data_IF_874126120392
#
_entry.id   IF_874126120392
#
_cell.length_a   1.000
_cell.length_b   1.000
_cell.length_c   1.000
_cell.angle_alpha   90.00
_cell.angle_beta   90.00
_cell.angle_gamma   90.00
#
_symmetry.space_group_name_H-M   'P 1'
#
loop_
_entity.id
_entity.type
_entity.pdbx_description
1 polymer ?
#
# COMPACT_ATOMS: atom_id res chain seq x y z
N UNK A 1 10.98 -7.53 -40.19
CA UNK A 1 10.52 -8.51 -39.57
C UNK A 1 10.95 -8.35 -37.73
N UNK A 2 10.10 -7.14 -37.49
CA UNK A 2 9.97 -7.05 -36.25
C UNK A 2 10.83 -7.86 -35.21
N UNK A 3 11.61 -7.53 -34.32
CA UNK A 3 12.20 -8.91 -33.84
C UNK A 3 10.97 -9.44 -32.56
N UNK A 4 11.12 -10.85 -33.14
CA UNK A 4 10.48 -11.74 -32.03
C UNK A 4 10.10 -11.43 -30.72
N UNK A 5 10.02 -10.72 -30.01
CA UNK A 5 9.44 -10.18 -28.92
C UNK A 5 9.05 -11.45 -28.30
N UNK A 6 9.66 -11.81 -26.93
CA UNK A 6 9.54 -13.17 -26.61
C UNK A 6 8.27 -12.67 -25.03
N UNK A 7 7.49 -12.90 -25.12
CA UNK A 7 6.56 -12.23 -23.97
C UNK A 7 6.73 -12.56 -22.32
N UNK A 8 6.93 -13.87 -22.54
CA UNK A 8 7.53 -14.09 -21.14
C UNK A 8 9.16 -13.85 -21.14
N UNK A 9 9.80 -13.75 -21.79
CA UNK A 9 10.74 -13.17 -21.12
C UNK A 9 11.01 -11.53 -20.72
N UNK A 10 10.22 -10.83 -21.36
CA UNK A 10 9.90 -9.69 -20.91
C UNK A 10 9.35 -9.36 -19.50
N UNK A 11 8.36 -10.53 -19.39
CA UNK A 11 7.55 -10.14 -18.00
C UNK A 11 8.56 -10.79 -16.47
N UNK A 12 9.17 -11.61 -17.25
CA UNK A 12 10.56 -12.08 -16.04
C UNK A 12 11.64 -11.23 -16.02
N UNK A 13 11.92 -10.37 -17.36
CA UNK A 13 12.67 -9.50 -17.35
C UNK A 13 12.52 -8.51 -16.15
N UNK A 14 11.06 -7.84 -15.96
CA UNK A 14 10.23 -6.92 -15.17
C UNK A 14 10.33 -7.29 -13.84
N UNK A 15 9.74 -8.27 -13.70
CA UNK A 15 9.77 -9.45 -12.57
C UNK A 15 11.30 -9.09 -11.31
N UNK A 16 11.93 -9.69 -12.31
CA UNK A 16 13.34 -9.32 -11.47
C UNK A 16 13.95 -8.19 -11.46
N UNK A 17 13.42 -6.93 -12.39
CA UNK A 17 13.65 -5.39 -12.04
C UNK A 17 12.68 -5.23 -11.02
N UNK A 18 12.10 -5.48 -10.90
CA UNK A 18 10.78 -4.98 -9.67
C UNK A 18 11.11 -5.58 -8.50
N UNK A 19 11.83 -6.73 -8.14
CA UNK A 19 12.01 -7.58 -7.24
C UNK A 19 13.82 -7.16 -6.95
N UNK A 20 14.52 -6.70 -7.59
CA UNK A 20 15.84 -6.01 -6.79
C UNK A 20 14.92 -4.28 -6.69
N UNK A 21 14.22 -3.66 -7.41
CA UNK A 21 13.86 -2.40 -6.80
C UNK A 21 13.33 -2.43 -5.49
N UNK A 22 12.32 -3.49 -4.98
CA UNK A 22 12.02 -3.35 -3.87
C UNK A 22 12.48 -4.66 -2.81
N UNK A 23 13.45 -5.29 -3.33
CA UNK A 23 14.40 -5.95 -2.14
C UNK A 23 14.55 -5.18 -0.83
N UNK A 24 14.39 -4.15 -0.74
CA UNK A 24 14.89 -3.45 0.84
C UNK A 24 13.33 -3.35 1.61
N UNK A 25 12.28 -3.55 1.17
CA UNK A 25 11.38 -4.02 1.82
C UNK A 25 11.45 -4.95 3.09
N UNK A 26 12.10 -6.14 2.84
CA UNK A 26 12.15 -7.21 3.50
C UNK A 26 13.36 -6.82 4.70
N UNK A 27 14.54 -6.35 4.31
CA UNK A 27 15.15 -6.27 6.12
C UNK A 27 14.89 -4.94 6.46
N UNK A 28 13.88 -3.72 5.78
CA UNK A 28 13.31 -2.81 6.58
C UNK A 28 12.13 -3.23 7.60
N UNK A 29 11.51 -4.39 7.07
CA UNK A 29 10.64 -4.69 7.50
C UNK A 29 11.02 -5.82 8.99
N UNK A 30 12.40 -6.63 8.72
CA UNK A 30 13.27 -7.31 9.91
C UNK A 30 13.82 -6.22 10.66
N UNK A 31 14.33 -5.04 10.56
CA UNK A 31 14.90 -4.43 11.55
C UNK A 31 13.29 -3.92 12.34
N UNK A 32 12.46 -3.23 11.96
CA UNK A 32 11.37 -3.11 12.27
C UNK A 32 10.72 -4.19 13.61
N UNK A 33 10.70 -5.51 13.20
CA UNK A 33 11.33 -6.53 14.32
C UNK A 33 12.03 -7.16 14.48
N UNK A 34 12.99 -5.81 14.84
CA UNK A 34 14.13 -6.48 15.40
C UNK A 34 14.21 -6.68 17.16
N UNK A 35 12.95 -6.38 18.23
CA UNK A 35 12.53 -6.08 19.16
C UNK A 35 12.46 -8.04 19.76
N UNK A 36 11.73 -8.65 18.55
CA UNK A 36 11.59 -9.86 18.47
C UNK A 36 12.74 -10.71 18.47
N UNK A 37 13.88 -10.27 17.63
CA UNK A 37 15.14 -11.07 17.88
C UNK A 37 15.95 -11.75 19.01
N UNK A 38 15.41 -10.63 20.26
CA UNK A 38 16.35 -10.31 21.52
C UNK A 38 15.06 -10.81 22.26
N UNK A 39 13.91 -11.22 22.04
CA UNK A 39 12.81 -11.79 22.64
C UNK A 39 12.21 -13.47 22.64
N UNK A 40 12.08 -13.44 21.25
CA UNK A 40 11.81 -14.48 20.37
C UNK A 40 12.72 -14.92 19.42
N UNK A 41 13.63 -15.68 19.58
CA UNK A 41 14.33 -15.55 18.10
C UNK A 41 14.30 -16.46 17.35
N UNK A 42 13.58 -17.45 17.56
CA UNK A 42 13.14 -18.68 16.31
C UNK A 42 11.84 -17.64 16.20
N UNK A 43 10.67 -16.90 16.52
CA UNK A 43 9.44 -16.32 16.13
C UNK A 43 9.94 -15.13 15.16
N UNK A 44 11.21 -14.56 15.57
CA UNK A 44 11.38 -13.69 14.58
C UNK A 44 12.39 -14.09 13.12
N UNK A 45 13.15 -15.20 13.16
CA UNK A 45 13.64 -16.30 12.13
C UNK A 45 12.28 -16.63 11.51
N UNK A 46 11.12 -16.98 11.89
CA UNK A 46 9.79 -17.50 11.16
C UNK A 46 9.41 -16.25 10.42
N UNK A 47 9.40 -15.05 11.51
CA UNK A 47 8.73 -13.99 10.81
C UNK A 47 9.42 -13.45 9.32
N UNK A 48 11.11 -13.34 9.08
CA UNK A 48 12.24 -13.41 8.66
C UNK A 48 11.55 -14.36 6.87
N UNK A 49 11.26 -15.59 7.30
CA UNK A 49 10.92 -16.23 6.45
C UNK A 49 9.67 -15.78 5.90
N UNK A 50 8.48 -15.75 6.24
CA UNK A 50 7.55 -15.45 6.31
C UNK A 50 7.66 -13.92 5.25
N UNK A 51 8.22 -13.22 5.74
CA UNK A 51 8.26 -11.60 4.91
C UNK A 51 8.83 -12.23 3.32
N UNK A 52 10.55 -12.90 3.80
CA UNK A 52 10.90 -13.34 2.68
C UNK A 52 9.85 -13.85 1.33
N UNK A 53 9.38 -15.02 1.75
CA UNK A 53 8.12 -15.73 1.42
C UNK A 53 7.22 -14.92 0.24
N UNK A 54 6.40 -14.16 1.12
CA UNK A 54 5.28 -13.16 1.07
C UNK A 54 5.66 -12.43 -0.50
N UNK A 55 7.43 -12.14 -0.20
CA UNK A 55 7.68 -10.61 -1.14
C UNK A 55 8.21 -11.50 -2.52
N UNK A 56 8.55 -12.40 -2.62
CA UNK A 56 8.69 -13.54 -4.22
C UNK A 56 7.81 -14.20 -4.32
N UNK A 57 6.67 -13.93 -3.47
CA UNK A 57 5.41 -14.31 -4.09
C UNK A 57 4.11 -13.61 -4.52
N UNK A 58 4.63 -12.33 -4.31
CA UNK A 58 3.70 -11.31 -4.58
C UNK A 58 4.19 -11.13 -5.96
N UNK A 59 5.42 -11.13 -6.29
CA UNK A 59 5.87 -10.57 -7.55
C UNK A 59 4.78 -11.71 -9.17
N UNK A 60 5.17 -12.95 -8.95
CA UNK A 60 4.50 -13.81 -9.79
C UNK A 60 3.03 -13.70 -9.76
N UNK A 61 2.47 -13.57 -8.42
CA UNK A 61 0.92 -13.37 -8.45
C UNK A 61 0.51 -11.99 -8.78
N UNK A 62 1.59 -10.73 -8.35
CA UNK A 62 0.76 -9.31 -9.59
C UNK A 62 0.73 -9.67 -10.75
N UNK A 63 1.95 -10.38 -10.91
CA UNK A 63 2.22 -10.08 -12.32
C UNK A 63 0.82 -11.58 -13.44
N UNK A 64 0.60 -12.33 -12.93
CA UNK A 64 -0.24 -13.39 -13.46
C UNK A 64 -2.16 -12.75 -12.90
N UNK A 65 -1.96 -11.74 -12.15
CA UNK A 65 -3.38 -10.57 -11.72
C UNK A 65 -3.46 -9.90 -12.92
N UNK A 66 -2.54 -9.65 -13.37
CA UNK A 66 -2.39 -8.49 -14.38
C UNK A 66 -2.63 -8.92 -15.45
N UNK A 67 -2.14 -10.15 -15.76
CA UNK A 67 -2.55 -10.81 -17.34
C UNK A 67 -3.93 -11.52 -17.13
N UNK A 68 -4.31 -12.19 -16.21
CA UNK A 68 -5.74 -12.58 -16.38
C UNK A 68 -6.72 -11.55 -16.17
N UNK A 69 -6.15 -10.48 -15.69
CA UNK A 69 -7.21 -9.03 -15.67
C UNK A 69 -7.54 -8.67 -17.61
N UNK A 70 -6.48 -8.97 -18.22
CA UNK A 70 -6.59 -8.61 -19.33
C UNK A 70 -7.71 -9.48 -20.05
N UNK A 71 -7.69 -10.87 -19.78
CA UNK A 71 -8.26 -12.22 -19.99
C UNK A 71 -9.76 -12.04 -19.97
N UNK A 72 -9.73 -11.62 -18.56
CA UNK A 72 -11.17 -11.48 -18.05
C UNK A 72 -12.21 -10.49 -18.58
N UNK A 73 -11.28 -9.22 -18.70
CA UNK A 73 -12.02 -8.05 -19.12
C UNK A 73 -12.62 -8.03 -20.96
N UNK A 74 -12.12 -9.80 -21.66
CA UNK A 74 -12.50 -9.87 -22.92
C UNK A 74 -13.60 -11.15 -22.91
N UNK A 75 -13.47 -11.76 -21.41
CA UNK A 75 -14.21 -13.32 -21.69
C UNK A 75 -15.63 -12.97 -21.34
N UNK A 76 -16.92 -13.24 -21.60
CA UNK A 76 -18.27 -12.84 -22.17
C UNK A 76 -18.59 -13.92 -20.15
N UNK A 77 -18.23 -14.75 -20.21
CA UNK A 77 -19.08 -15.42 -18.78
C UNK A 77 -18.12 -14.36 -17.55
N UNK A 78 -17.17 -13.37 -17.95
CA UNK A 78 -17.42 -12.47 -16.59
C UNK A 78 -18.13 -10.99 -16.81
N UNK A 79 -18.70 -10.75 -17.79
CA UNK A 79 -19.44 -9.46 -17.99
C UNK A 79 -20.73 -9.75 -17.14
N UNK A 80 -21.02 -10.34 -16.59
CA UNK A 80 -22.32 -10.14 -14.95
C UNK A 80 -21.45 -9.23 -14.02
N UNK A 81 -20.21 -10.29 -13.83
CA UNK A 81 -19.45 -9.75 -12.40
C UNK A 81 -19.16 -8.12 -12.59
N UNK A 82 -18.24 -7.92 -14.25
CA UNK A 82 -17.93 -6.84 -14.51
C UNK A 82 -18.98 -5.84 -14.22
N UNK A 83 -20.19 -6.20 -14.55
CA UNK A 83 -21.30 -4.91 -15.21
C UNK A 83 -21.12 -4.41 -13.38
N UNK A 84 -21.60 -5.57 -12.78
CA UNK A 84 -22.01 -5.27 -10.89
C UNK A 84 -20.81 -4.33 -10.41
N UNK A 85 -19.65 -4.42 -10.87
CA UNK A 85 -18.37 -4.31 -9.75
C UNK A 85 -17.92 -2.61 -10.97
N UNK A 86 -17.99 -2.70 -12.32
CA UNK A 86 -17.80 -1.08 -12.81
C UNK A 86 -18.69 0.27 -12.54
N UNK A 87 -20.07 -0.17 -11.95
CA UNK A 87 -20.78 1.10 -11.81
C UNK A 87 -20.63 1.61 -13.33
N UNK A 88 -20.19 2.78 -13.56
CA UNK A 88 -20.23 3.89 -15.02
C UNK A 88 -18.63 3.63 -15.16
N UNK A 89 -17.41 2.79 -15.00
CA UNK A 89 -16.36 2.56 -15.31
C UNK A 89 -16.61 1.14 -17.12
N UNK A 90 -15.36 1.46 -17.41
CA UNK A 90 -15.32 -0.21 -18.49
C UNK A 90 -15.43 -1.00 -17.92
N UNK A 91 -15.65 -1.94 -18.04
CA UNK A 91 -15.26 -3.31 -17.78
C UNK A 91 -13.98 -3.70 -17.80
N UNK A 92 -13.19 -3.28 -18.82
CA UNK A 92 -11.93 -3.38 -18.86
C UNK A 92 -11.35 -2.73 -18.20
N UNK A 93 -11.49 -1.56 -17.28
CA UNK A 93 -10.92 -0.92 -15.97
C UNK A 93 -11.55 -1.47 -14.78
N UNK A 94 -12.79 -2.08 -14.61
CA UNK A 94 -13.21 -3.07 -13.48
C UNK A 94 -12.12 -4.50 -13.27
N UNK A 95 -11.99 -4.49 -14.02
CA UNK A 95 -10.82 -6.11 -14.17
C UNK A 95 -9.48 -5.89 -13.51
N UNK A 96 -9.08 -4.51 -14.31
CA UNK A 96 -7.86 -3.95 -14.01
C UNK A 96 -7.91 -3.36 -12.37
N UNK A 97 -9.14 -3.34 -12.33
CA UNK A 97 -9.19 -2.60 -10.63
C UNK A 97 -9.19 -3.67 -9.51
N UNK A 98 -9.88 -4.89 -9.87
CA UNK A 98 -10.10 -5.75 -9.12
C UNK A 98 -8.45 -6.78 -8.98
N UNK A 99 -8.05 -7.00 -9.94
CA UNK A 99 -6.95 -8.02 -9.70
C UNK A 99 -5.98 -7.58 -8.64
N UNK A 100 -5.43 -6.50 -8.52
CA UNK A 100 -4.72 -6.29 -7.32
C UNK A 100 -5.01 -6.69 -6.09
N UNK A 101 -6.58 -6.22 -5.74
CA UNK A 101 -7.31 -7.15 -4.71
C UNK A 101 -7.22 -8.25 -4.66
N UNK A 102 -7.17 -9.30 -5.53
CA UNK A 102 -7.66 -10.66 -5.82
C UNK A 102 -6.20 -10.97 -5.05
N UNK A 103 -5.03 -10.84 -6.18
CA UNK A 103 -3.67 -10.84 -5.66
C UNK A 103 -3.23 -10.64 -4.34
N UNK A 104 -3.56 -9.24 -3.45
CA UNK A 104 -3.96 -9.11 -2.23
C UNK A 104 -4.04 -9.99 -1.24
N UNK A 105 -5.56 -10.41 -1.38
CA UNK A 105 -6.59 -11.37 -0.93
C UNK A 105 -5.56 -12.93 -0.38
N UNK A 106 -5.06 -13.12 -1.83
CA UNK A 106 -4.41 -14.56 -1.76
C UNK A 106 -3.13 -14.85 -1.21
N UNK A 107 -2.35 -13.31 -2.01
CA UNK A 107 -0.91 -13.64 -1.12
C UNK A 107 -0.96 -13.68 0.43
N UNK A 108 -1.78 -12.25 1.13
CA UNK A 108 -2.08 -11.77 2.04
C UNK A 108 -2.74 -12.94 3.12
N UNK A 109 -3.51 -13.62 2.45
CA UNK A 109 -4.02 -14.35 3.39
C UNK A 109 -3.21 -15.85 3.92
N UNK A 110 -2.48 -16.49 2.41
CA UNK A 110 -1.09 -17.40 2.59
C UNK A 110 -0.38 -16.75 3.70
N UNK A 111 0.01 -15.61 3.69
CA UNK A 111 1.14 -14.56 4.69
C UNK A 111 0.57 -14.66 5.53
N UNK A 112 -0.62 -14.45 6.12
CA UNK A 112 -1.39 -14.30 7.31
C UNK A 112 -1.82 -15.79 8.00
N UNK A 113 -1.74 -16.70 7.50
CA UNK A 113 -1.87 -18.04 7.70
C UNK A 113 -0.53 -18.53 8.31
N UNK A 114 0.55 -18.13 7.23
CA UNK A 114 1.90 -18.63 7.48
C UNK A 114 2.57 -18.20 8.79
N UNK A 115 2.17 -16.91 8.77
CA UNK A 115 2.56 -16.07 10.29
C UNK A 115 1.76 -16.23 11.11
N UNK A 116 0.63 -17.00 11.14
CA UNK A 116 -0.24 -17.03 12.50
C UNK A 116 0.18 -18.84 12.72
N UNK A 117 0.30 -19.57 11.90
CA UNK A 117 0.60 -21.06 12.31
C UNK A 117 2.36 -21.12 12.76
N UNK A 118 3.80 -20.38 12.56
CA UNK A 118 4.76 -19.68 12.66
C UNK A 118 4.43 -19.33 14.44
N UNK A 119 3.83 -18.44 14.55
CA UNK A 119 3.71 -17.89 16.30
C UNK A 119 3.24 -18.89 17.30
N UNK A 120 2.50 -20.02 16.53
CA UNK A 120 2.06 -21.27 17.13
C UNK A 120 3.33 -22.17 17.57
N UNK A 121 4.04 -22.44 16.84
CA UNK A 121 5.32 -23.06 16.64
C UNK A 121 5.07 -24.05 15.56
N UNK A 122 4.21 -24.18 14.92
CA UNK A 122 4.04 -24.99 13.66
C UNK A 122 4.11 -24.33 12.30
N UNK A 123 5.30 -24.87 12.07
CA UNK A 123 6.12 -24.29 10.64
C UNK A 123 5.83 -24.91 9.00
N UNK A 124 5.11 -26.09 9.02
CA UNK A 124 4.67 -26.63 8.34
C UNK A 124 3.90 -25.72 7.05
N UNK A 125 3.62 -24.56 7.76
CA UNK A 125 2.39 -23.54 6.56
C UNK A 125 3.49 -22.25 6.52
N UNK A 126 5.06 -22.27 6.99
CA UNK A 126 5.41 -20.65 6.70
C UNK A 126 6.14 -20.55 5.16
N UNK A 127 6.37 -21.59 4.38
CA UNK A 127 6.57 -21.60 2.76
C UNK A 127 5.10 -21.44 2.18
N UNK A 128 3.82 -21.40 2.97
CA UNK A 128 2.76 -21.48 1.89
C UNK A 128 2.83 -20.07 0.82
N UNK A 129 3.19 -19.06 1.42
CA UNK A 129 3.08 -17.92 0.04
C UNK A 129 4.01 -18.26 -0.86
N UNK A 130 5.28 -19.03 -1.13
CA UNK A 130 6.25 -19.54 -1.84
C UNK A 130 5.43 -20.56 -3.01
N UNK A 131 4.74 -21.12 -2.09
CA UNK A 131 4.14 -22.35 -3.39
C UNK A 131 2.91 -21.59 -3.98
N UNK A 132 2.23 -21.05 -2.93
CA UNK A 132 1.37 -19.80 -3.89
C UNK A 132 1.77 -19.63 -4.87
N UNK A 133 2.98 -18.74 -4.71
CA UNK A 133 4.25 -17.84 -5.88
C UNK A 133 4.29 -18.55 -6.93
N UNK A 134 4.87 -19.96 -6.75
CA UNK A 134 5.67 -20.73 -7.45
C UNK A 134 4.07 -21.33 -8.12
N UNK A 135 3.43 -21.55 -7.99
CA UNK A 135 2.25 -22.35 -8.95
C UNK A 135 1.69 -21.12 -9.40
N UNK A 136 1.73 -19.92 -9.34
CA UNK A 136 1.56 -18.95 -10.59
C UNK A 136 2.40 -18.41 -11.13
N UNK A 137 3.00 -18.80 -11.24
CA UNK A 137 4.69 -18.39 -11.75
C UNK A 137 4.66 -19.79 -13.23
N UNK A 138 4.37 -20.73 -13.06
CA UNK A 138 4.29 -21.62 -13.95
C UNK A 138 2.74 -21.48 -14.80
N UNK A 139 2.12 -20.19 -14.36
CA UNK A 139 0.72 -19.43 -15.48
C UNK A 139 1.14 -18.66 -16.44
N UNK A 140 2.61 -18.21 -16.15
CA UNK A 140 3.04 -16.81 -16.63
C UNK A 140 3.27 -16.97 -18.00
N UNK A 141 4.10 -17.80 -18.38
CA UNK A 141 4.68 -18.12 -20.05
C UNK A 141 3.74 -17.96 -20.76
N UNK A 142 2.54 -18.69 -20.66
CA UNK A 142 0.73 -19.66 -21.09
C UNK A 142 0.32 -17.78 -20.88
N UNK A 143 -0.23 -17.62 -19.85
CA UNK A 143 -0.66 -15.92 -19.84
C UNK A 143 -0.19 -14.62 -20.43
N UNK A 144 1.41 -14.89 -20.34
CA UNK A 144 2.32 -13.59 -21.37
C UNK A 144 1.59 -13.82 -22.75
N UNK A 145 2.13 -15.24 -23.34
CA UNK A 145 1.70 -15.57 -24.95
C UNK A 145 0.46 -14.90 -24.94
N UNK A 146 -0.50 -15.26 -24.43
CA UNK A 146 -2.05 -14.80 -24.86
C UNK A 146 -2.13 -13.25 -24.47
N UNK A 147 -1.84 -12.83 -23.40
CA UNK A 147 -2.68 -11.46 -23.17
C UNK A 147 -1.56 -10.44 -23.21
N UNK A 148 -0.55 -10.50 -23.37
CA UNK A 148 1.08 -9.42 -23.29
C UNK A 148 0.76 -8.67 -24.29
N UNK A 149 0.61 -8.90 -25.93
CA UNK A 149 0.15 -7.95 -26.81
C UNK A 149 -1.37 -7.32 -27.21
N UNK A 150 -2.36 -7.82 -26.38
CA UNK A 150 -3.48 -7.23 -26.28
C UNK A 150 -3.50 -6.39 -25.73
N UNK A 151 -2.71 -6.24 -23.97
CA UNK A 151 -2.88 -5.50 -23.29
C UNK A 151 -2.63 -4.02 -23.53
N UNK A 152 -1.43 -3.74 -24.35
CA UNK A 152 -1.14 -2.03 -24.45
C UNK A 152 -2.26 -1.72 -25.65
N UNK A 153 -2.81 -2.18 -26.98
CA UNK A 153 -4.08 -1.80 -27.63
C UNK A 153 -5.06 -1.28 -26.04
N UNK A 154 -5.42 -2.37 -25.23
CA UNK A 154 -6.72 -2.48 -24.41
C UNK A 154 -6.69 -1.31 -23.61
N UNK A 155 -5.16 -0.66 -23.14
CA UNK A 155 -5.11 -0.04 -22.70
C UNK A 155 -5.18 1.37 -23.03
N UNK A 156 -4.62 1.54 -24.45
CA UNK A 156 -4.55 2.57 -24.92
C UNK A 156 -6.41 2.90 -25.17
N UNK A 157 -7.43 1.67 -25.79
CA UNK A 157 -8.53 2.40 -25.50
C UNK A 157 -9.05 2.56 -24.23
N UNK A 158 -8.62 2.09 -23.09
CA UNK A 158 -8.73 2.82 -21.89
C UNK A 158 -8.84 4.01 -22.02
N UNK A 159 -7.59 4.61 -22.09
CA UNK A 159 -7.10 5.73 -21.97
C UNK A 159 -7.63 6.76 -22.97
N UNK A 160 -8.37 6.02 -24.38
CA UNK A 160 -9.28 6.83 -25.39
C UNK A 160 -10.37 7.48 -24.85
N UNK A 161 -11.25 6.22 -24.60
CA UNK A 161 -12.55 6.21 -23.58
C UNK A 161 -12.54 7.37 -22.15
N UNK A 162 -11.41 7.13 -21.38
CA UNK A 162 -11.11 8.53 -20.20
C UNK A 162 -10.82 9.51 -21.01
N UNK A 163 -10.27 10.15 -22.01
CA UNK A 163 -10.36 11.12 -22.55
C UNK A 163 -11.51 11.81 -23.11
N UNK A 164 -12.62 11.02 -23.53
CA UNK A 164 -13.85 11.06 -24.09
C UNK A 164 -14.50 11.59 -22.91
N UNK A 165 -14.65 10.89 -22.15
CA UNK A 165 -15.80 10.94 -20.82
C UNK A 165 -14.96 11.87 -19.52
N UNK A 166 -13.62 12.16 -19.58
CA UNK A 166 -13.29 13.42 -18.81
C UNK A 166 -14.06 14.68 -19.63
N UNK A 167 -14.88 15.44 -18.66
CA UNK A 167 -15.39 16.42 -18.94
C UNK A 167 -14.09 17.88 -18.98
N UNK A 168 -13.84 18.55 -19.31
CA UNK A 168 -12.90 19.46 -19.30
C UNK A 168 -12.63 20.28 -17.94
N UNK A 169 -13.77 20.05 -17.05
CA UNK A 169 -13.33 20.39 -15.91
C UNK A 169 -12.77 18.97 -14.94
N UNK A 170 -12.57 17.67 -15.21
CA UNK A 170 -12.52 16.65 -14.50
C UNK A 170 -10.90 16.50 -14.91
N UNK A 171 -9.98 17.01 -16.28
CA UNK A 171 -8.79 16.64 -16.62
C UNK A 171 -7.74 16.57 -15.81
N UNK A 172 -8.41 17.63 -14.46
CA UNK A 172 -7.08 18.02 -13.61
C UNK A 172 -7.42 17.50 -12.06
N UNK A 173 -8.60 16.31 -12.22
CA UNK A 173 -8.84 15.86 -11.04
C UNK A 173 -8.31 15.32 -10.24
N UNK A 174 -8.17 15.24 -8.78
CA UNK A 174 -7.25 14.09 -8.24
C UNK A 174 -7.77 13.57 -6.82
N UNK A 175 -7.65 12.51 -6.59
CA UNK A 175 -8.09 12.11 -5.25
C UNK A 175 -7.97 13.12 -3.91
N UNK A 176 -9.07 13.19 -3.34
CA UNK A 176 -9.13 14.75 -2.20
C UNK A 176 -8.67 16.34 -3.09
N UNK A 177 -8.68 16.10 -4.16
CA UNK A 177 -8.75 18.10 -4.94
C UNK A 177 -9.82 18.37 -4.53
N UNK A 178 -11.10 17.94 -4.29
CA UNK A 178 -12.15 18.53 -3.10
C UNK A 178 -11.75 19.10 -1.73
N UNK A 179 -10.80 18.57 -1.14
CA UNK A 179 -10.17 19.17 0.19
C UNK A 179 -9.31 20.37 0.09
N UNK A 180 -8.67 20.08 -1.34
CA UNK A 180 -7.89 21.47 -1.38
C UNK A 180 -8.61 22.89 -1.55
N UNK A 181 -9.84 22.81 -2.25
CA UNK A 181 -10.77 24.51 -2.04
C UNK A 181 -10.70 25.03 -0.92
N UNK A 182 -10.59 24.12 0.17
CA UNK A 182 -10.75 25.12 1.45
C UNK A 182 -9.20 25.57 2.43
N UNK A 183 -8.38 25.49 1.40
CA UNK A 183 -6.90 25.66 2.13
C UNK A 183 -6.62 26.89 1.00
N UNK A 184 -5.44 27.51 2.30
CA UNK A 184 -4.75 29.01 1.92
C UNK A 184 -4.10 28.72 0.31
N UNK A 185 -4.29 29.64 -0.91
CA UNK A 185 -3.90 29.72 -1.97
C UNK A 185 -2.29 29.23 -1.87
N UNK A 186 -1.22 29.41 -1.02
CA UNK A 186 -0.12 28.73 -1.08
C UNK A 186 0.30 27.47 -0.90
N UNK A 187 -0.89 27.08 -0.02
CA UNK A 187 -0.76 25.30 0.57
C UNK A 187 -1.56 24.57 -0.53
N UNK A 188 -2.53 25.64 -0.83
CA UNK A 188 -3.11 24.46 -2.18
C UNK A 188 -2.82 24.33 -3.52
N UNK A 189 -2.23 25.11 -3.81
CA UNK A 189 -1.10 25.00 -5.20
C UNK A 189 0.08 23.74 -4.52
N UNK A 190 0.77 23.68 -3.48
CA UNK A 190 2.11 22.53 -3.42
C UNK A 190 0.82 21.31 -3.39
N UNK A 191 -0.45 20.94 -2.78
CA UNK A 191 -1.24 20.08 -2.23
C UNK A 191 -1.67 19.66 -3.35
N UNK A 192 -1.95 20.33 -4.25
CA UNK A 192 -2.44 19.93 -5.92
C UNK A 192 -1.43 19.10 -6.30
N UNK A 193 -0.41 19.61 -6.62
CA UNK A 193 1.28 18.88 -6.82
C UNK A 193 1.36 18.05 -6.51
N UNK A 194 1.35 17.75 -5.10
CA UNK A 194 1.91 16.48 -4.23
C UNK A 194 0.55 15.56 -4.33
N UNK A 195 -0.82 15.42 -4.70
CA UNK A 195 -1.32 14.54 -5.15
C UNK A 195 -1.59 14.57 -6.61
N UNK A 196 -1.49 15.51 -7.38
CA UNK A 196 -1.29 14.98 -8.66
C UNK A 196 0.05 14.20 -9.20
N UNK A 197 1.16 14.11 -9.08
CA UNK A 197 2.31 13.16 -8.72
C UNK A 197 2.42 12.04 -8.27
N UNK A 198 2.02 12.69 -6.38
CA UNK A 198 2.39 11.61 -5.51
C UNK A 198 0.99 10.14 -6.31
N UNK A 199 -0.18 10.61 -6.09
CA UNK A 199 -0.95 9.66 -6.10
C UNK A 199 -0.98 9.23 -7.67
N UNK A 200 -0.29 9.01 -8.68
CA UNK A 200 0.04 8.78 -10.06
C UNK A 200 1.17 7.87 -10.47
N UNK A 201 2.57 8.31 -8.99
CA UNK A 201 3.91 7.25 -8.88
C UNK A 201 3.47 6.50 -7.37
N UNK A 202 2.77 6.91 -6.48
CA UNK A 202 2.98 5.74 -5.18
C UNK A 202 1.48 5.17 -4.51
N UNK A 203 0.26 5.54 -5.28
CA UNK A 203 -0.76 4.96 -5.46
C UNK A 203 -1.08 3.64 -4.38
N UNK A 204 0.27 3.08 -4.46
CA UNK A 204 0.04 1.35 -3.58
C UNK A 204 0.40 1.49 -2.40
N UNK A 205 0.77 2.97 -1.97
CA UNK A 205 1.17 3.19 -0.50
C UNK A 205 0.05 3.39 0.20
N UNK A 206 -1.19 3.89 -0.30
CA UNK A 206 -2.65 4.63 -0.05
C UNK A 206 -3.37 2.89 0.19
N UNK A 207 -2.67 2.58 -0.75
CA UNK A 207 -3.45 0.69 -0.86
C UNK A 207 -2.56 -0.06 0.58
N UNK A 208 -1.19 0.71 0.68
CA UNK A 208 -0.80 -0.02 2.14
C UNK A 208 -1.44 0.55 3.39
N UNK A 209 -1.77 1.76 3.52
CA UNK A 209 -2.56 2.36 4.71
C UNK A 209 -3.96 2.03 4.56
N UNK A 210 -4.78 1.41 3.47
CA UNK A 210 -5.85 0.39 3.78
C UNK A 210 -5.25 -0.99 4.12
N UNK A 211 -4.79 -2.01 3.73
CA UNK A 211 -4.06 -2.91 4.64
C UNK A 211 -3.51 -2.85 5.79
N UNK A 212 -2.90 -2.05 6.20
CA UNK A 212 -2.43 -1.45 7.91
C UNK A 212 -3.97 -1.37 8.39
N UNK A 213 -5.07 -0.33 7.95
CA UNK A 213 -6.35 -0.02 8.86
C UNK A 213 -6.87 -1.56 9.03
N UNK A 214 -7.27 -2.48 7.77
CA UNK A 214 -7.78 -3.38 8.00
C UNK A 214 -6.96 -4.59 8.74
N UNK A 215 -5.86 -4.60 8.90
CA UNK A 215 -5.06 -5.46 9.42
C UNK A 215 -5.05 -4.90 11.14
N UNK A 216 -5.10 -3.95 11.55
CA UNK A 216 -5.33 -3.07 12.76
C UNK A 216 -7.05 -3.38 13.17
N UNK A 217 -8.01 -3.79 12.09
CA UNK A 217 -9.29 -3.51 12.53
C UNK A 217 -9.63 -5.50 12.74
N UNK A 218 -8.98 -5.84 11.93
CA UNK A 218 -9.36 -7.38 12.45
C UNK A 218 -8.86 -7.88 13.82
N UNK A 219 -7.40 -7.45 14.25
CA UNK A 219 -6.76 -7.62 15.67
C UNK A 219 -7.84 -6.84 16.61
N UNK A 220 -8.74 -5.36 15.94
CA UNK A 220 -9.47 -5.38 17.26
C UNK A 220 -10.91 -5.67 17.28
N UNK A 221 -10.81 -6.60 16.54
CA UNK A 221 -12.09 -7.49 16.12
C UNK A 221 -12.39 -8.88 16.87
N UNK A 222 -11.13 -9.04 17.82
CA UNK A 222 -10.55 -10.49 18.89
C UNK A 222 -11.58 -10.17 19.84
N UNK A 223 -11.98 -11.26 20.64
CA UNK A 223 -12.45 -11.12 22.40
C UNK A 223 -11.23 -11.47 22.74
N UNK A 224 -10.22 -11.21 22.58
CA UNK A 224 -8.53 -11.64 23.45
C UNK A 224 -9.06 -10.08 23.87
N UNK A 225 -8.26 -10.29 25.87
CA UNK A 225 -8.18 -9.17 26.58
C UNK A 225 -7.14 -7.78 25.74
N UNK A 226 -6.26 -8.49 24.91
CA UNK A 226 -5.29 -7.78 24.15
C UNK A 226 -5.75 -6.74 23.12
N UNK A 227 -6.94 -7.13 21.85
CA UNK A 227 -7.05 -7.03 21.09
C UNK A 227 -6.94 -5.14 21.38
N UNK A 228 -7.40 -4.34 21.69
CA UNK A 228 -7.52 -3.29 21.73
C UNK A 228 -5.99 -2.38 21.14
N UNK A 229 -5.22 -3.37 22.37
CA UNK A 229 -4.11 -2.86 22.46
C UNK A 229 -2.98 -3.26 21.25
N UNK A 230 -3.43 -4.13 20.53
CA UNK A 230 -2.85 -5.17 19.15
C UNK A 230 -3.46 -4.11 17.73
N UNK A 231 -4.37 -3.78 18.16
CA UNK A 231 -5.15 -3.03 16.98
C UNK A 231 -4.21 -1.55 16.88
N UNK A 232 -3.90 -0.62 18.30
CA UNK A 232 -3.56 0.39 18.59
C UNK A 232 -1.64 0.27 18.06
N UNK A 233 -0.86 -0.90 18.32
CA UNK A 233 0.33 -1.40 17.90
C UNK A 233 0.23 -1.14 16.41
N UNK A 234 -0.65 -2.20 15.99
CA UNK A 234 -0.43 -1.83 14.17
C UNK A 234 -0.89 -1.03 13.79
N UNK A 235 -2.03 -0.09 14.01
CA UNK A 235 -2.50 1.18 13.40
C UNK A 235 -1.41 2.00 13.72
N UNK A 236 -0.60 2.09 14.98
CA UNK A 236 0.58 3.19 15.42
C UNK A 236 1.62 2.60 14.24
N UNK A 237 2.34 1.15 14.23
CA UNK A 237 3.28 0.77 12.85
C UNK A 237 2.99 0.75 11.67
N UNK A 238 1.80 0.95 11.23
CA UNK A 238 1.15 0.87 9.57
C UNK A 238 1.21 2.48 9.74
N UNK A 239 1.13 3.44 10.62
CA UNK A 239 0.95 4.71 10.08
C UNK A 239 2.58 5.21 10.32
N UNK A 240 3.25 5.18 10.91
CA UNK A 240 5.14 4.83 11.08
C UNK A 240 5.60 4.40 9.26
N UNK A 241 5.17 3.58 9.15
CA UNK A 241 5.69 2.87 7.78
C UNK A 241 5.36 3.58 6.36
N UNK A 242 3.52 3.82 6.76
CA UNK A 242 3.69 4.21 5.43
C UNK A 242 2.99 5.81 5.18
N UNK A 243 3.82 6.91 6.09
CA UNK A 243 3.85 7.85 6.24
C UNK A 243 5.67 8.27 5.39
N UNK A 244 6.53 7.36 5.27
CA UNK A 244 7.33 7.03 4.52
C UNK A 244 7.36 7.83 2.91
N UNK A 245 5.67 7.31 2.19
CA UNK A 245 5.71 7.92 1.17
C UNK A 245 5.93 9.49 0.94
N UNK A 246 5.49 10.31 2.17
CA UNK A 246 6.54 11.66 1.94
C UNK A 246 8.15 11.82 1.70
N UNK A 247 8.82 10.86 2.11
CA UNK A 247 10.12 11.35 1.50
C UNK A 247 10.04 10.57 -0.15
N UNK A 248 9.16 9.60 -0.19
CA UNK A 248 9.16 9.17 -1.90
C UNK A 248 8.80 10.11 -2.66
N UNK A 249 7.22 10.62 -2.43
CA UNK A 249 7.20 12.35 -2.84
C UNK A 249 7.86 12.99 -3.76
N UNK A 250 8.91 13.23 -2.75
CA UNK A 250 9.93 14.37 -3.20
C UNK A 250 10.77 13.80 -4.00
N UNK A 251 11.62 12.53 -4.58
CA UNK A 251 11.72 12.09 -5.49
C UNK A 251 10.95 12.70 -6.36
N UNK A 252 10.07 11.67 -6.36
CA UNK A 252 8.97 12.29 -7.76
C UNK A 252 8.57 13.17 -8.27
N UNK A 253 8.45 14.88 -7.37
CA UNK A 253 8.37 16.06 -7.81
C UNK A 253 9.10 16.20 -9.63
N UNK A 254 8.54 16.56 -10.52
CA UNK A 254 9.08 16.91 -11.80
C UNK A 254 10.33 17.84 -11.27
N UNK A 255 11.51 18.20 -11.82
CA UNK A 255 12.97 19.53 -12.02
C UNK A 255 11.78 21.33 -12.08
N UNK A 256 10.78 20.44 -13.33
CA UNK A 256 9.86 21.51 -13.66
C UNK A 256 9.32 22.46 -13.02
N UNK A 257 8.68 21.39 -12.02
CA UNK A 257 7.97 21.89 -11.14
C UNK A 257 8.43 22.91 -10.00
N UNK A 258 9.74 22.94 -9.50
CA UNK A 258 10.62 23.56 -8.86
C UNK A 258 11.03 24.93 -9.45
N UNK A 259 10.92 24.92 -10.54
CA UNK A 259 11.33 26.34 -11.49
C UNK A 259 9.62 27.17 -11.70
N UNK A 260 8.62 26.62 -11.44
CA UNK A 260 7.35 27.27 -11.70
C UNK A 260 6.80 27.29 -10.47
N UNK A 261 6.98 26.63 -9.50
CA UNK A 261 6.21 27.55 -7.94
C UNK A 261 7.22 27.82 -7.16
N UNK A 262 7.03 28.89 -6.45
CA UNK A 262 7.31 30.02 -6.04
C UNK A 262 8.42 29.03 -4.20
N UNK A 263 9.43 28.77 -3.80
CA UNK A 263 10.07 28.35 -2.97
C UNK A 263 9.76 29.13 -1.89
N UNK A 264 8.05 28.66 -1.36
CA UNK A 264 7.68 28.58 -0.18
C UNK A 264 8.05 27.74 1.15
N UNK A 265 8.67 27.49 1.13
CA UNK A 265 9.37 26.13 2.09
C UNK A 265 8.29 25.57 3.09
N UNK A 266 7.67 26.89 4.10
CA UNK A 266 6.45 26.27 5.06
C UNK A 266 5.48 25.92 4.24
N UNK A 267 4.91 26.25 3.00
CA UNK A 267 3.35 26.34 2.65
C UNK A 267 3.39 24.77 1.78
N UNK A 268 4.52 24.14 1.80
CA UNK A 268 4.87 23.12 0.48
C UNK A 268 4.97 21.86 1.94
N UNK A 269 5.52 22.27 3.19
CA UNK A 269 5.49 21.21 4.64
C UNK A 269 4.25 20.96 4.56
N UNK A 270 3.40 22.09 5.04
CA UNK A 270 2.27 22.27 5.49
C UNK A 270 0.99 21.31 4.33
N UNK A 271 1.01 21.59 3.27
CA UNK A 271 0.60 21.12 2.17
C UNK A 271 1.11 19.42 2.18
N UNK A 272 2.53 19.09 2.38
CA UNK A 272 2.55 17.76 2.03
C UNK A 272 1.94 16.79 3.49
N UNK A 273 2.37 17.72 4.79
CA UNK A 273 1.62 17.29 6.05
C UNK A 273 0.14 16.70 5.91
N UNK A 274 -0.70 17.68 5.47
CA UNK A 274 -2.13 17.77 5.00
C UNK A 274 -2.31 16.40 3.87
N UNK A 275 -1.82 16.50 2.75
CA UNK A 275 -1.82 15.35 2.33
C UNK A 275 -1.35 14.19 2.79
N UNK A 276 -0.27 13.85 3.43
CA UNK A 276 0.08 12.40 3.74
C UNK A 276 -1.09 11.76 4.87
N UNK A 277 -1.37 13.05 6.21
CA UNK A 277 -2.60 12.70 6.78
C UNK A 277 -3.80 12.08 6.28
N UNK A 278 -3.86 13.06 5.59
CA UNK A 278 -5.25 12.74 4.43
C UNK A 278 -5.29 11.05 4.08
N UNK A 279 -4.10 10.86 3.40
CA UNK A 279 -3.85 9.60 2.46
C UNK A 279 -3.74 8.34 4.18
N UNK A 280 -3.45 8.77 4.84
CA UNK A 280 -3.03 7.89 5.94
C UNK A 280 -4.76 7.64 6.72
N UNK A 281 -5.49 8.08 6.94
CA UNK A 281 -6.71 8.40 7.77
C UNK A 281 -7.48 7.14 7.63
N UNK A 282 -6.90 5.88 6.57
CA UNK A 282 -8.18 4.41 6.40
C UNK A 282 -7.62 3.69 7.80
N UNK A 283 -5.71 3.94 7.86
CA UNK A 283 -5.62 3.37 9.28
C UNK A 283 -6.24 3.83 10.58
N UNK A 284 -6.66 4.78 10.78
CA UNK A 284 -7.41 5.31 11.77
C UNK A 284 -8.97 5.15 11.99
N UNK A 285 -9.72 5.31 10.85
CA UNK A 285 -10.93 5.04 10.73
C UNK A 285 -11.15 3.34 10.84
N UNK A 286 -10.65 2.48 9.80
CA UNK A 286 -10.67 1.35 10.22
C UNK A 286 -11.20 0.17 10.68
N UNK A 287 -10.00 0.21 11.91
CA UNK A 287 -10.22 -0.44 13.23
C UNK A 287 -11.08 0.80 14.13
N UNK A 288 -11.20 1.52 14.54
CA UNK A 288 -12.40 2.29 15.33
C UNK A 288 -13.85 1.39 15.37
N UNK A 289 -14.05 1.00 13.80
CA UNK A 289 -15.56 0.45 13.91
C UNK A 289 -15.66 -0.66 14.68
N UNK A 290 -14.91 -1.94 14.20
CA UNK A 290 -14.69 -2.82 14.98
C UNK A 290 -14.56 -2.88 16.63
N UNK A 291 -13.65 -1.95 17.11
CA UNK A 291 -13.70 -2.11 18.31
C UNK A 291 -14.92 -0.98 19.00
N UNK A 292 -15.46 -0.19 18.18
CA UNK A 292 -16.88 0.42 19.01
C UNK A 292 -17.63 -0.56 18.93
N UNK A 293 -17.71 -1.65 18.55
CA UNK A 293 -18.65 -2.49 18.29
C UNK A 293 -18.46 -3.67 19.35
N UNK A 294 -17.37 -3.84 19.46
CA UNK A 294 -16.55 -5.38 20.45
C UNK A 294 -16.33 -4.97 21.67
N UNK A 295 -16.17 -3.78 21.85
CA UNK A 295 -14.78 -3.30 22.91
C UNK A 295 -15.99 -2.13 23.60
N UNK A 296 -16.38 -0.98 22.61
CA UNK A 296 -17.43 -0.08 23.45
C UNK A 296 -17.00 1.13 22.88
N UNK A 297 -17.71 2.11 22.90
CA UNK A 297 -17.22 3.37 22.40
C UNK A 297 -15.63 4.27 22.97
N UNK A 298 -15.81 4.14 24.31
CA UNK A 298 -14.58 4.56 24.95
C UNK A 298 -13.18 4.12 24.61
N UNK A 299 -13.36 2.67 24.10
CA UNK A 299 -12.14 2.03 23.83
C UNK A 299 -11.86 2.28 22.21
N UNK A 300 -13.17 2.83 21.55
CA UNK A 300 -12.64 3.67 19.95
C UNK A 300 -12.07 4.52 19.76
N UNK A 301 -12.62 5.53 21.08
CA UNK A 301 -12.71 6.59 21.13
C UNK A 301 -10.81 6.47 21.72
N UNK A 302 -10.44 5.98 22.21
CA UNK A 302 -9.01 5.78 22.96
C UNK A 302 -7.83 5.64 21.64
N UNK A 303 -8.45 4.39 20.84
CA UNK A 303 -7.61 3.87 20.22
C UNK A 303 -7.97 5.13 18.46
N UNK A 304 -8.37 5.55 18.67
CA UNK A 304 -8.75 7.05 17.33
C UNK A 304 -7.32 7.84 17.45
N UNK A 305 -7.57 8.60 19.17
CA UNK A 305 -6.90 9.62 19.23
C UNK A 305 -5.46 9.01 18.78
N UNK A 306 -5.00 7.85 19.59
CA UNK A 306 -3.48 7.40 20.06
C UNK A 306 -3.09 7.13 18.30
N UNK A 307 -3.64 6.36 17.31
CA UNK A 307 -3.60 6.12 16.00
C UNK A 307 -3.12 7.40 15.09
N UNK A 308 -4.41 8.75 15.61
CA UNK A 308 -4.60 9.67 14.69
C UNK A 308 -3.24 10.87 15.40
N UNK A 309 -2.69 10.43 16.26
CA UNK A 309 -1.53 11.19 17.30
C UNK A 309 -0.39 10.66 16.04
N UNK A 310 -0.41 9.52 16.09
CA UNK A 310 0.50 8.69 15.40
C UNK A 310 0.94 9.11 13.48
N UNK A 311 -0.53 9.20 13.46
CA UNK A 311 -0.23 9.46 12.00
C UNK A 311 0.02 10.97 11.97
N UNK A 312 -0.15 12.14 12.01
CA UNK A 312 0.41 13.12 12.59
C UNK A 312 2.10 13.57 12.91
N UNK A 313 2.24 13.03 13.81
CA UNK A 313 4.05 12.61 14.45
C UNK A 313 4.78 12.14 13.25
N UNK A 314 4.12 10.99 12.84
CA UNK A 314 4.55 10.44 11.42
C UNK A 314 4.84 10.97 10.13
N UNK A 315 3.74 11.49 10.20
CA UNK A 315 3.86 12.41 8.54
C UNK A 315 4.58 13.75 8.76
N UNK A 316 4.34 14.79 9.92
CA UNK A 316 4.75 15.47 10.56
C UNK A 316 6.80 15.66 9.96
N UNK A 317 7.04 14.65 10.68
CA UNK A 317 8.32 13.64 10.79
C UNK A 317 8.94 13.62 9.23
N UNK A 318 8.49 13.01 8.26
CA UNK A 318 8.14 11.79 7.40
C UNK A 318 8.47 13.89 6.28
N UNK A 319 7.54 14.75 6.75
CA UNK A 319 7.86 15.59 5.92
C UNK A 319 8.83 16.86 5.86
N UNK A 320 9.30 16.91 7.28
CA UNK A 320 10.40 17.33 7.62
C UNK A 320 11.87 16.82 7.19
N UNK A 321 11.97 15.66 7.06
CA UNK A 321 12.89 14.94 6.19
C UNK A 321 13.41 15.26 5.09
N UNK A 322 11.53 14.89 4.28
CA UNK A 322 11.78 15.44 3.04
C UNK A 322 12.29 16.66 2.71
N UNK A 323 11.70 17.58 3.14
CA UNK A 323 12.04 19.45 3.29
C UNK A 323 13.56 19.26 3.05
N UNK A 324 14.69 18.68 4.71
CA UNK A 324 15.85 18.61 4.64
C UNK A 324 16.56 18.01 3.62
N UNK A 325 16.22 17.38 2.80
CA UNK A 325 17.18 16.56 1.67
C UNK A 325 17.01 14.99 2.31
N UNK A 326 17.35 14.99 3.78
CA UNK A 326 17.48 13.37 3.85
C UNK A 326 16.70 12.04 3.60
N UNK A 327 15.47 12.73 3.22
CA UNK A 327 14.03 11.86 2.86
C UNK A 327 14.15 10.46 3.57
N UNK A 328 14.03 9.77 2.95
CA UNK A 328 13.94 8.09 3.83
C UNK A 328 14.75 7.90 4.49
N UNK A 329 16.44 8.22 4.34
CA UNK A 329 17.68 7.82 4.83
C UNK A 329 17.50 8.34 6.35
N UNK A 330 16.61 9.94 6.74
CA UNK A 330 16.59 9.90 7.69
C UNK A 330 15.53 9.44 8.62
N UNK A 331 14.50 9.61 7.77
CA UNK A 331 13.65 9.26 8.31
C UNK A 331 13.16 7.54 8.43
N UNK A 332 13.45 6.59 7.95
CA UNK A 332 13.23 5.30 8.28
C UNK A 332 14.01 4.63 9.20
N UNK A 333 14.99 4.98 9.99
CA UNK A 333 15.64 4.70 10.90
C UNK A 333 14.37 5.12 12.78
N UNK A 334 14.34 6.68 12.31
CA UNK A 334 13.47 6.66 13.47
C UNK A 334 12.25 6.47 13.28
N UNK A 335 11.61 6.13 11.73
CA UNK A 335 10.05 5.61 11.90
C UNK A 335 10.44 4.17 12.39
N UNK A 336 11.24 3.04 12.44
CA UNK A 336 11.29 1.81 12.90
C UNK A 336 11.15 2.29 14.66
N UNK A 337 12.06 2.74 14.83
CA UNK A 337 11.92 2.70 16.60
C UNK A 337 11.02 3.44 16.95
N UNK A 338 10.16 4.50 16.64
CA UNK A 338 9.04 5.16 16.87
C UNK A 338 7.85 4.19 16.73
N UNK A 339 7.66 3.44 15.68
CA UNK A 339 6.96 2.14 15.30
C UNK A 339 6.69 1.29 16.62
N UNK A 340 7.90 0.73 16.82
CA UNK A 340 8.81 0.37 17.80
C UNK A 340 7.90 0.56 19.16
N UNK A 341 8.06 2.17 19.94
CA UNK A 341 7.64 2.36 21.15
C UNK A 341 6.42 2.71 20.78
N UNK A 342 5.82 3.51 19.80
CA UNK A 342 4.22 3.57 20.18
C UNK A 342 3.47 1.96 20.04
N UNK A 343 4.10 1.15 19.75
CA UNK A 343 3.59 -0.23 19.25
C UNK A 343 3.45 -0.78 20.68
N UNK A 344 4.60 -0.45 21.74
CA UNK A 344 4.66 -0.84 23.28
C UNK A 344 3.86 -0.02 23.79
N UNK A 345 3.82 1.25 23.84
CA UNK A 345 3.24 2.42 24.54
C UNK A 345 1.34 1.78 24.25
N UNK A 346 1.17 1.61 23.04
CA UNK A 346 -0.28 0.86 22.72
C UNK A 346 -0.89 -0.13 23.33
N UNK A 347 0.30 -1.20 23.47
CA UNK A 347 0.26 -2.44 24.45
C UNK A 347 -0.09 -1.97 26.10
N UNK A 348 0.12 -0.73 26.31
CA UNK A 348 0.28 -0.40 28.32
C UNK A 348 -0.85 0.26 28.02
N UNK A 349 -1.51 0.98 27.19
CA UNK A 349 -2.81 1.91 27.78
C UNK A 349 -3.57 1.03 27.70
N UNK A 350 -4.25 0.08 27.41
CA UNK A 350 -5.10 -1.15 27.11
C UNK A 350 -5.32 -2.43 28.39
N UNK A 351 -3.72 -2.48 28.99
CA UNK A 351 -3.36 -3.53 29.83
C UNK A 351 -3.69 -2.60 31.23
#
# INVERSE_FOLDING_TARGET
SPLPVAPAGVVAFELVRLGVARWWMVPCALIALAPLAFAAPGLWVSCAVVLLAVQLAALPAGAVGALVAIEVSEAPGWQPILDALRGQNPRIQAALLWAPGAVLAIVGAAGAMAAFTAVEGNYAWVLAPLLVGAVLALQIPRLAGRAWFRGTPLLQEIDARYATLERPEDVGRVYLDWAVRWLRPPVSTWALADLRHGWRARRSWITGAWAGGIAAGLAGWSAASASVATAAALGAAAAWLCAAISGWMERDVPPFTRLILPDRGVARLVARLLVVVAWLQPIAWIPVFPVAVRHGLDDALGLLGFVELSIVLSAALAAVFARVGLGLVGYAPIAVIAAGVAAAAGGRLWT
#
